data_IF_842668533160
#
_entry.id   IF_842668533160
#
_cell.length_a   1.000
_cell.length_b   1.000
_cell.length_c   1.000
_cell.angle_alpha   90.00
_cell.angle_beta   90.00
_cell.angle_gamma   90.00
#
_symmetry.space_group_name_H-M   'P 1'
#
loop_
_entity.id
_entity.type
_entity.pdbx_description
1 polymer ?
#
# COMPACT_ATOMS: atom_id res chain seq x y z
N UNK A 1 -56.43 -34.48 -15.83
CA UNK A 1 -56.75 -32.92 -15.68
C UNK A 1 -55.32 -32.55 -14.79
N UNK A 2 -54.94 -31.43 -15.48
CA UNK A 2 -53.38 -30.64 -14.48
C UNK A 2 -54.28 -29.91 -13.83
N UNK A 3 -53.67 -29.60 -12.38
CA UNK A 3 -54.70 -28.67 -11.75
C UNK A 3 -53.55 -27.37 -11.36
N UNK A 4 -54.18 -26.37 -11.36
CA UNK A 4 -53.65 -25.10 -11.26
C UNK A 4 -52.71 -24.77 -9.89
N UNK A 5 -52.20 -25.84 -9.38
CA UNK A 5 -51.31 -25.69 -7.80
C UNK A 5 -50.18 -25.63 -7.85
N UNK A 6 -49.68 -24.23 -7.35
CA UNK A 6 -47.98 -24.42 -7.51
C UNK A 6 -47.47 -25.71 -6.58
N UNK A 7 -46.09 -26.01 -7.63
CA UNK A 7 -45.53 -26.88 -6.68
C UNK A 7 -44.51 -26.97 -5.70
N UNK A 8 -44.14 -26.52 -4.53
CA UNK A 8 -43.80 -26.22 -3.52
C UNK A 8 -42.25 -26.45 -4.15
N UNK A 9 -41.04 -25.62 -3.66
CA UNK A 9 -39.58 -25.88 -4.33
C UNK A 9 -39.13 -27.39 -2.89
N UNK A 10 -38.70 -27.93 -3.63
CA UNK A 10 -38.10 -29.25 -2.99
C UNK A 10 -39.30 -30.47 -3.44
N UNK A 11 -40.03 -30.30 -4.32
CA UNK A 11 -41.27 -31.40 -4.26
C UNK A 11 -41.09 -31.57 -5.94
N UNK A 12 -41.03 -33.20 -6.45
CA UNK A 12 -40.51 -33.74 -7.72
C UNK A 12 -42.21 -33.49 -8.88
N UNK A 13 -42.97 -33.60 -8.07
CA UNK A 13 -44.62 -33.49 -7.95
C UNK A 13 -45.81 -33.04 -7.75
N UNK A 14 -46.73 -32.60 -8.16
CA UNK A 14 -47.97 -32.05 -7.54
C UNK A 14 -48.65 -33.02 -6.56
N UNK A 15 -48.75 -32.42 -5.19
CA UNK A 15 -49.14 -33.27 -4.14
C UNK A 15 -50.80 -33.44 -4.43
N UNK A 16 -51.41 -32.64 -4.93
CA UNK A 16 -52.82 -33.18 -5.50
C UNK A 16 -53.60 -33.66 -6.43
N UNK A 17 -52.36 -33.65 -7.86
CA UNK A 17 -52.77 -34.14 -8.90
C UNK A 17 -52.11 -35.48 -9.73
N UNK A 18 -50.46 -35.18 -8.93
CA UNK A 18 -49.52 -36.14 -9.08
C UNK A 18 -48.87 -35.91 -10.79
N UNK A 19 -48.76 -34.44 -11.06
CA UNK A 19 -48.16 -34.22 -12.21
C UNK A 19 -46.81 -33.50 -12.25
N UNK A 20 -45.72 -34.42 -12.50
CA UNK A 20 -44.53 -33.65 -12.64
C UNK A 20 -44.17 -32.06 -12.75
N UNK A 21 -43.20 -31.67 -11.75
CA UNK A 21 -42.55 -30.50 -12.55
C UNK A 21 -42.32 -30.46 -13.96
N UNK A 22 -42.49 -29.56 -14.89
CA UNK A 22 -42.36 -29.30 -15.92
C UNK A 22 -40.42 -28.77 -15.82
N UNK A 23 -39.66 -29.57 -16.16
CA UNK A 23 -38.22 -29.13 -15.92
C UNK A 23 -37.82 -27.48 -17.20
N UNK A 24 -39.26 -27.00 -17.53
CA UNK A 24 -39.05 -25.45 -18.09
C UNK A 24 -39.30 -24.33 -17.19
N UNK A 25 -38.58 -24.27 -15.93
CA UNK A 25 -38.42 -23.04 -15.34
C UNK A 25 -37.01 -22.98 -14.69
N UNK A 26 -36.26 -22.18 -15.56
CA UNK A 26 -35.12 -21.57 -15.25
C UNK A 26 -34.00 -22.27 -14.03
N UNK A 27 -33.18 -23.32 -15.02
CA UNK A 27 -31.67 -22.84 -14.46
C UNK A 27 -31.62 -21.71 -13.86
N UNK A 28 -31.60 -21.20 -13.28
CA UNK A 28 -30.59 -19.72 -12.68
C UNK A 28 -29.24 -20.36 -12.74
N UNK A 29 -28.95 -20.23 -14.08
CA UNK A 29 -27.00 -20.17 -14.42
C UNK A 29 -26.76 -20.18 -12.73
N UNK A 30 -26.19 -21.00 -12.47
CA UNK A 30 -25.24 -20.78 -11.62
C UNK A 30 -23.96 -19.62 -12.06
N UNK A 31 -23.60 -18.92 -11.14
CA UNK A 31 -22.77 -17.67 -11.80
C UNK A 31 -21.24 -18.16 -11.63
N UNK A 32 -21.22 -18.04 -13.58
CA UNK A 32 -20.19 -18.34 -14.13
C UNK A 32 -18.99 -18.14 -13.04
N UNK A 33 -17.95 -19.47 -12.40
CA UNK A 33 -16.74 -18.54 -11.72
C UNK A 33 -15.83 -17.60 -12.49
N UNK A 34 -16.20 -16.58 -11.23
CA UNK A 34 -15.42 -15.31 -12.05
C UNK A 34 -14.58 -15.64 -12.33
N UNK A 35 -14.16 -15.14 -13.63
CA UNK A 35 -12.65 -14.91 -14.09
C UNK A 35 -11.06 -14.10 -13.25
N UNK A 36 -10.88 -15.37 -12.75
CA UNK A 36 -9.71 -14.89 -12.30
C UNK A 36 -9.01 -13.75 -13.10
N UNK A 37 -9.30 -11.84 -12.65
CA UNK A 37 -8.05 -11.61 -13.36
C UNK A 37 -6.57 -11.75 -12.75
N UNK A 38 -6.53 -12.01 -11.89
CA UNK A 38 -5.42 -12.29 -11.10
C UNK A 38 -4.94 -12.41 -9.65
N UNK A 39 -4.15 -12.14 -8.99
CA UNK A 39 -4.28 -12.75 -7.41
C UNK A 39 -3.02 -11.77 -6.92
N UNK A 40 -3.03 -11.69 -5.56
CA UNK A 40 -2.42 -11.00 -4.47
C UNK A 40 -1.72 -12.62 -3.83
N UNK A 41 0.12 -12.91 -3.94
CA UNK A 41 0.09 -13.69 -3.07
C UNK A 41 1.19 -13.12 -1.82
N UNK A 42 0.43 -13.27 -0.58
CA UNK A 42 1.37 -13.17 0.31
C UNK A 42 2.79 -13.49 0.84
N UNK A 43 3.28 -12.84 1.02
CA UNK A 43 5.01 -13.10 0.71
C UNK A 43 5.50 -13.51 2.41
N UNK A 44 5.44 -14.75 3.20
CA UNK A 44 6.31 -15.37 4.56
C UNK A 44 7.76 -14.64 5.00
N UNK A 45 8.07 -14.93 5.74
CA UNK A 45 9.10 -14.47 6.56
C UNK A 45 10.41 -14.78 5.63
N UNK A 46 10.39 -15.85 5.30
CA UNK A 46 11.46 -16.42 4.20
C UNK A 46 11.52 -16.14 2.63
N UNK A 47 10.60 -15.22 2.25
CA UNK A 47 11.00 -14.45 1.22
C UNK A 47 9.50 -15.16 0.09
N UNK A 48 8.97 -16.56 0.86
CA UNK A 48 7.98 -17.30 -0.01
C UNK A 48 6.79 -16.70 -0.01
N UNK A 49 6.05 -17.03 -1.39
CA UNK A 49 4.79 -17.54 -1.55
C UNK A 49 4.10 -18.24 -0.59
N UNK A 50 3.10 -18.05 0.45
CA UNK A 50 2.82 -18.67 0.81
C UNK A 50 0.49 -18.83 1.01
N UNK A 51 0.17 -17.79 0.94
CA UNK A 51 -1.09 -17.53 0.73
C UNK A 51 -1.20 -16.91 -0.64
N UNK A 52 -2.36 -17.16 -1.34
CA UNK A 52 -2.99 -16.79 -2.63
C UNK A 52 -4.41 -16.68 -2.40
N UNK A 53 -4.64 -14.65 -2.78
CA UNK A 53 -6.03 -14.41 -2.89
C UNK A 53 -5.73 -13.91 -4.30
N UNK A 54 -7.20 -14.89 -5.00
CA UNK A 54 -7.72 -14.14 -6.28
C UNK A 54 -8.26 -13.20 -6.40
N UNK A 55 -8.22 -12.58 -7.16
CA UNK A 55 -8.66 -10.97 -7.77
C UNK A 55 -9.95 -11.92 -8.55
N UNK A 56 -10.99 -11.30 -8.08
CA UNK A 56 -11.91 -10.95 -9.44
C UNK A 56 -12.36 -9.59 -10.16
N UNK A 57 -12.57 -9.95 -11.38
CA UNK A 57 -12.87 -8.64 -12.23
C UNK A 57 -13.70 -7.76 -11.68
N UNK A 58 -12.84 -6.76 -11.37
CA UNK A 58 -13.53 -5.28 -10.89
C UNK A 58 -12.70 -4.51 -9.61
N UNK A 59 -13.61 -4.69 -8.44
CA UNK A 59 -12.88 -3.66 -7.58
C UNK A 59 -12.72 -5.07 -6.49
N UNK A 60 -11.75 -4.73 -6.06
CA UNK A 60 -10.95 -5.95 -4.78
C UNK A 60 -10.73 -5.03 -3.28
N UNK A 61 -11.45 -5.08 -2.14
CA UNK A 61 -11.36 -4.19 -1.39
C UNK A 61 -10.80 -4.81 -0.34
N UNK A 62 -9.36 -4.40 0.44
CA UNK A 62 -8.14 -4.96 1.03
C UNK A 62 -8.25 -4.32 2.43
N UNK A 63 -8.25 -4.91 3.85
CA UNK A 63 -8.11 -4.55 5.20
C UNK A 63 -8.78 -5.57 5.64
N UNK A 64 -9.34 -4.86 7.25
CA UNK A 64 -9.28 -5.65 8.43
C UNK A 64 -10.87 -5.96 8.14
N UNK A 65 -11.62 -5.19 7.48
CA UNK A 65 -13.19 -5.44 7.90
C UNK A 65 -13.47 -7.09 6.97
N UNK A 66 -14.64 -7.16 7.70
CA UNK A 66 -15.69 -8.24 7.19
C UNK A 66 -15.90 -8.39 5.86
N UNK A 67 -16.07 -7.34 5.51
CA UNK A 67 -16.81 -7.34 4.25
C UNK A 67 -15.85 -6.83 3.29
N UNK A 68 -13.90 -6.84 3.21
CA UNK A 68 -13.43 -6.74 2.41
C UNK A 68 -13.13 -8.67 1.50
N UNK A 69 -13.13 -8.21 0.21
CA UNK A 69 -12.55 -9.64 -0.35
C UNK A 69 -11.09 -10.14 -0.07
N UNK A 70 -11.16 -9.30 0.41
CA UNK A 70 -9.19 -9.90 1.14
C UNK A 70 -9.30 -9.04 2.41
N UNK A 71 -9.30 -10.12 3.39
CA UNK A 71 -9.76 -9.61 4.70
C UNK A 71 -8.19 -10.09 5.75
N UNK A 72 -7.59 -9.24 6.44
CA UNK A 72 -6.35 -9.38 7.11
C UNK A 72 -6.98 -9.22 8.66
N UNK A 73 -8.16 -9.63 9.19
CA UNK A 73 -8.90 -9.63 10.97
C UNK A 73 -7.90 -9.04 11.60
N UNK A 74 -6.82 -10.29 12.11
CA UNK A 74 -5.49 -9.94 12.88
C UNK A 74 -4.79 -8.57 12.94
N UNK A 75 -5.05 -7.72 11.75
CA UNK A 75 -3.81 -7.05 11.68
C UNK A 75 -4.67 -5.64 11.86
N UNK A 76 -4.37 -5.20 12.96
CA UNK A 76 -4.66 -4.03 13.99
C UNK A 76 -4.01 -2.60 13.15
N UNK A 77 -2.99 -2.37 11.71
CA UNK A 77 -2.49 -1.77 11.18
C UNK A 77 -3.62 -1.14 10.29
N UNK A 78 -4.05 -2.76 9.92
CA UNK A 78 -5.27 -1.66 8.60
C UNK A 78 -6.52 -1.32 9.49
N UNK A 79 -7.11 -0.50 8.36
CA UNK A 79 -8.01 0.01 8.72
C UNK A 79 -9.24 -0.88 7.92
N UNK A 80 -10.61 -0.89 8.00
CA UNK A 80 -12.36 -1.59 7.73
C UNK A 80 -11.68 -2.17 6.35
N UNK A 81 -11.94 -1.25 5.43
CA UNK A 81 -11.33 -1.04 4.27
C UNK A 81 -10.00 -0.30 4.31
N UNK A 82 -9.37 -0.62 3.48
CA UNK A 82 -7.44 -0.34 3.63
C UNK A 82 -7.43 0.42 2.29
N UNK A 83 -7.34 -0.39 1.38
CA UNK A 83 -7.41 0.47 -0.20
C UNK A 83 -8.49 -0.81 -1.15
N UNK A 84 -8.62 0.35 -1.92
CA UNK A 84 -9.07 -0.93 -3.29
C UNK A 84 -8.14 -1.00 -4.66
N UNK A 85 -8.14 -2.34 -4.70
CA UNK A 85 -7.76 -2.73 -6.03
C UNK A 85 -8.34 -3.12 -7.10
N UNK A 86 -8.45 -2.67 -8.02
CA UNK A 86 -9.19 -2.40 -9.20
C UNK A 86 -8.50 -3.48 -10.33
N UNK A 87 -8.74 -4.94 -10.72
CA UNK A 87 -8.76 -5.77 -11.62
C UNK A 87 -9.83 -5.91 -12.67
N UNK A 88 -10.34 -4.63 -12.84
CA UNK A 88 -11.30 -4.98 -13.97
C UNK A 88 -10.54 -5.01 -15.66
N UNK A 89 -9.61 -4.61 -15.27
CA UNK A 89 -8.69 -4.21 -16.79
C UNK A 89 -7.06 -3.95 -16.60
N UNK A 90 -6.70 -4.29 -17.31
CA UNK A 90 -4.89 -4.22 -17.36
C UNK A 90 -4.29 -2.73 -17.74
N UNK A 91 -3.14 -1.78 -17.30
CA UNK A 91 -2.56 -3.02 -16.00
C UNK A 91 -4.21 -2.08 -14.55
N UNK A 92 -3.78 -3.11 -13.55
CA UNK A 92 -4.14 -2.73 -12.19
C UNK A 92 -4.39 -1.70 -11.46
N UNK A 93 -5.28 -1.41 -11.10
CA UNK A 93 -5.40 0.10 -10.50
C UNK A 93 -5.29 -0.06 -9.04
N UNK A 94 -4.03 0.52 -8.04
CA UNK A 94 -4.68 0.31 -6.72
C UNK A 94 -5.12 2.23 -6.01
N UNK A 95 -6.43 1.86 -5.35
CA UNK A 95 -6.49 3.51 -4.60
C UNK A 95 -6.35 3.16 -3.23
N UNK A 96 -5.66 3.73 -2.47
CA UNK A 96 -5.22 3.96 -1.45
C UNK A 96 -6.49 4.69 -0.62
N UNK A 97 -7.03 3.97 0.75
CA UNK A 97 -8.36 4.77 1.46
C UNK A 97 -7.83 5.13 2.47
N UNK A 98 -6.41 4.40 3.57
CA UNK A 98 -6.82 4.71 4.77
C UNK A 98 -5.01 5.29 4.76
N UNK A 99 -5.56 6.78 5.27
CA UNK A 99 -4.18 7.68 5.62
C UNK A 99 -3.42 7.74 6.75
N UNK A 100 -4.02 6.43 7.23
CA UNK A 100 -2.69 6.21 8.64
C UNK A 100 -1.96 6.13 8.64
N UNK A 101 -1.60 4.61 8.26
CA UNK A 101 -0.72 3.37 8.24
C UNK A 101 -0.59 3.37 7.04
N UNK A 102 -1.34 3.79 6.09
CA UNK A 102 -1.30 3.69 4.32
C UNK A 102 -0.26 2.83 4.16
N UNK A 103 -1.04 2.42 2.66
CA UNK A 103 -0.35 1.74 1.56
C UNK A 103 1.01 2.06 1.02
N UNK A 104 1.92 0.93 1.00
CA UNK A 104 3.45 0.96 0.90
C UNK A 104 3.53 0.55 -0.76
N UNK A 105 4.09 1.31 -2.10
CA UNK A 105 4.70 0.38 -2.74
C UNK A 105 6.23 0.23 -3.06
N UNK A 106 6.88 -1.40 -2.67
CA UNK A 106 8.57 -0.77 -2.99
C UNK A 106 8.65 -0.72 -4.45
N UNK A 107 9.81 0.30 -4.31
CA UNK A 107 10.93 0.88 -5.16
C UNK A 107 11.24 -0.60 -5.56
N UNK A 108 11.64 -0.32 -6.84
CA UNK A 108 12.53 -1.38 -8.13
C UNK A 108 13.52 -0.11 -8.73
N UNK A 109 13.43 0.96 -9.00
CA UNK A 109 13.92 1.97 -10.27
C UNK A 109 14.16 3.25 -9.24
N UNK A 110 15.18 3.90 -9.41
CA UNK A 110 15.35 5.44 -8.27
C UNK A 110 13.71 5.81 -9.03
N UNK A 111 12.73 6.91 -7.35
CA UNK A 111 11.59 7.56 -7.47
C UNK A 111 12.04 8.98 -7.35
N UNK A 112 11.39 10.25 -7.88
CA UNK A 112 11.90 11.07 -7.65
C UNK A 112 10.74 11.24 -6.03
N UNK A 113 11.42 11.98 -4.84
CA UNK A 113 10.64 12.31 -3.86
C UNK A 113 10.39 14.18 -3.73
N UNK A 114 9.11 14.01 -3.45
CA UNK A 114 8.29 15.12 -3.07
C UNK A 114 8.51 15.48 -1.78
N UNK A 115 7.72 16.63 -1.23
CA UNK A 115 8.24 17.25 0.06
C UNK A 115 6.56 16.13 1.37
N UNK A 116 6.88 15.75 1.91
CA UNK A 116 5.71 15.29 2.46
C UNK A 116 5.64 13.45 2.20
N UNK A 117 6.75 13.27 1.32
CA UNK A 117 6.55 12.19 1.17
C UNK A 117 6.88 10.55 1.91
N UNK A 118 6.41 9.86 2.26
CA UNK A 118 6.84 8.73 3.45
C UNK A 118 7.42 7.90 3.44
N UNK A 119 8.85 7.58 3.56
CA UNK A 119 9.48 6.21 2.85
C UNK A 119 9.34 4.66 4.18
N UNK A 120 9.11 4.12 3.87
CA UNK A 120 9.61 2.42 4.76
C UNK A 120 10.92 2.07 4.24
N UNK A 121 11.75 2.34 5.00
CA UNK A 121 13.22 1.55 5.71
C UNK A 121 12.81 0.20 6.67
N UNK A 122 12.63 -0.83 6.58
CA UNK A 122 12.73 -1.56 7.64
C UNK A 122 11.76 -1.59 7.78
N UNK A 123 11.46 -1.20 9.40
CA UNK A 123 10.59 -0.75 10.40
C UNK A 123 10.20 0.67 10.40
N UNK A 124 11.41 1.27 9.97
CA UNK A 124 11.73 3.06 10.29
C UNK A 124 10.65 3.33 9.05
N UNK A 125 9.50 4.22 9.65
CA UNK A 125 8.80 5.71 8.80
C UNK A 125 9.43 6.84 8.74
N UNK A 126 9.83 7.01 7.53
CA UNK A 126 10.78 8.31 7.29
C UNK A 126 9.74 9.43 6.37
N UNK A 127 9.55 10.75 7.04
CA UNK A 127 9.26 11.65 6.12
C UNK A 127 9.93 12.27 5.58
N UNK A 128 10.27 12.72 4.62
CA UNK A 128 10.93 13.54 3.67
C UNK A 128 10.44 14.71 3.72
N UNK A 129 11.04 16.18 3.77
CA UNK A 129 11.02 17.40 3.73
C UNK A 129 11.75 18.45 2.73
N UNK A 130 11.47 18.76 2.14
CA UNK A 130 12.42 20.07 1.31
C UNK A 130 12.27 21.24 2.68
N UNK A 131 13.79 21.75 2.71
CA UNK A 131 14.13 22.97 3.83
C UNK A 131 13.34 24.14 2.70
N UNK A 132 13.35 24.40 1.74
CA UNK A 132 12.63 25.64 0.77
C UNK A 132 11.41 25.86 1.22
N UNK A 133 10.38 24.54 1.62
CA UNK A 133 9.37 24.47 1.83
C UNK A 133 8.89 24.97 3.69
N UNK A 134 10.08 24.94 4.13
CA UNK A 134 10.28 25.47 5.52
C UNK A 134 10.01 26.83 5.97
N UNK A 135 9.82 27.52 5.20
CA UNK A 135 10.40 29.09 5.11
C UNK A 135 9.58 29.31 6.69
N UNK A 136 10.57 31.16 7.05
CA UNK A 136 10.01 31.42 7.70
C UNK A 136 8.92 31.77 8.38
N UNK A 137 8.09 31.35 9.12
CA UNK A 137 6.75 31.72 9.70
C UNK A 137 6.62 33.46 9.95
N UNK A 138 5.52 33.86 9.11
CA UNK A 138 5.07 35.57 9.18
C UNK A 138 4.30 35.75 10.33
N UNK A 139 4.59 36.28 11.47
CA UNK A 139 3.66 36.68 12.54
C UNK A 139 2.45 37.28 11.49
N UNK A 140 1.15 36.72 12.26
CA UNK A 140 0.27 37.11 11.50
C UNK A 140 -0.42 38.74 12.10
N UNK A 141 0.10 39.19 13.37
CA UNK A 141 0.00 40.59 13.67
C UNK A 141 0.84 41.43 13.17
N UNK A 142 2.29 41.23 13.02
CA UNK A 142 3.15 42.08 12.63
C UNK A 142 3.84 41.95 11.02
N UNK A 143 2.73 41.15 10.60
CA UNK A 143 3.57 40.68 9.07
C UNK A 143 4.92 40.57 8.98
N UNK A 144 5.56 40.77 10.00
CA UNK A 144 7.19 40.35 9.95
C UNK A 144 7.65 39.36 9.96
N UNK A 145 8.42 38.50 9.63
CA UNK A 145 9.47 37.40 9.36
C UNK A 145 9.61 36.60 10.98
N UNK A 146 9.50 35.38 11.29
CA UNK A 146 9.94 34.85 12.70
C UNK A 146 11.52 35.18 12.40
N UNK A 147 12.45 35.54 13.12
CA UNK A 147 13.81 35.70 12.49
C UNK A 147 14.11 34.77 14.04
N UNK A 148 13.76 34.74 15.08
CA UNK A 148 14.54 33.70 16.27
C UNK A 148 14.70 32.66 15.87
N UNK A 149 15.82 32.05 15.98
CA UNK A 149 16.22 30.77 15.78
C UNK A 149 18.06 30.83 15.01
N UNK A 150 18.09 28.88 15.41
CA UNK A 150 19.79 29.13 15.57
C UNK A 150 19.60 29.59 13.54
N UNK A 151 20.74 29.81 13.06
CA UNK A 151 20.73 29.63 11.48
C UNK A 151 21.30 28.24 11.22
N UNK A 152 20.69 27.76 9.66
CA UNK A 152 20.72 26.42 9.39
C UNK A 152 22.31 26.87 8.78
N UNK A 153 22.46 25.05 9.02
CA UNK A 153 23.63 25.23 8.38
C UNK A 153 23.70 25.49 6.55
N UNK A 154 24.91 25.63 6.45
CA UNK A 154 25.35 25.87 4.64
C UNK A 154 25.03 24.50 4.07
N UNK A 155 23.90 24.55 2.46
CA UNK A 155 24.08 23.75 2.05
C UNK A 155 22.74 22.48 2.28
N UNK A 156 21.96 22.72 3.17
CA UNK A 156 20.80 22.02 3.51
C UNK A 156 20.08 22.45 2.92
N UNK A 157 19.30 21.34 1.87
CA UNK A 157 18.56 21.31 1.21
C UNK A 157 17.14 20.56 1.38
N UNK A 158 17.42 19.57 2.57
CA UNK A 158 15.81 19.03 2.88
C UNK A 158 16.13 18.52 4.08
N UNK A 159 15.23 17.56 5.26
CA UNK A 159 15.44 16.86 6.07
C UNK A 159 14.48 15.49 6.25
N UNK A 160 15.15 14.37 6.82
CA UNK A 160 14.35 13.41 7.06
C UNK A 160 13.47 13.21 8.30
N UNK A 161 12.74 13.40 8.63
CA UNK A 161 11.83 12.95 10.01
C UNK A 161 11.69 11.51 10.09
N UNK A 162 12.43 11.18 11.20
CA UNK A 162 11.61 9.68 11.73
C UNK A 162 10.67 9.82 12.28
N UNK A 163 9.35 9.30 12.21
CA UNK A 163 8.22 9.36 13.10
C UNK A 163 7.97 7.91 13.51
N UNK A 164 7.82 8.54 14.96
CA UNK A 164 7.44 7.12 15.73
C UNK A 164 6.01 6.72 16.31
N UNK A 165 5.37 5.79 16.96
CA UNK A 165 4.56 5.86 17.28
C UNK A 165 3.66 7.14 17.58
N UNK A 166 1.89 7.43 17.21
CA UNK A 166 1.27 8.07 17.62
C UNK A 166 1.81 9.07 16.57
N UNK A 167 2.54 9.15 15.95
CA UNK A 167 2.80 10.47 14.60
C UNK A 167 3.36 11.32 14.38
N UNK A 168 4.21 11.52 15.90
CA UNK A 168 5.21 12.42 16.96
C UNK A 168 6.45 12.20 15.75
N UNK A 169 7.57 13.12 15.52
CA UNK A 169 9.20 12.94 15.06
C UNK A 169 9.96 12.89 16.30
N UNK A 170 10.53 11.86 16.29
CA UNK A 170 11.17 11.16 17.08
C UNK A 170 12.23 11.77 16.67
N UNK A 171 13.29 11.72 15.93
CA UNK A 171 14.41 12.71 15.39
C UNK A 171 14.08 12.99 14.24
N UNK A 172 15.31 13.89 13.76
CA UNK A 172 14.99 14.82 12.37
C UNK A 172 16.69 14.86 11.92
N UNK A 173 16.80 14.28 10.74
CA UNK A 173 18.18 14.39 10.22
C UNK A 173 18.40 15.29 8.94
N UNK A 174 19.35 16.34 8.88
CA UNK A 174 19.70 17.54 7.93
C UNK A 174 19.85 16.68 6.99
N UNK A 175 19.73 17.20 6.00
CA UNK A 175 20.67 16.59 4.37
C UNK A 175 21.23 17.97 3.57
N UNK A 176 22.71 18.05 3.94
CA UNK A 176 23.29 18.81 3.22
C UNK A 176 24.50 18.00 2.44
N UNK A 177 24.59 16.92 2.08
CA UNK A 177 25.62 16.21 1.00
C UNK A 177 24.56 15.89 -0.03
N UNK A 178 25.11 15.92 -1.18
CA UNK A 178 24.76 15.57 -2.48
C UNK A 178 24.34 14.28 -2.47
N UNK A 179 24.34 13.14 -2.17
CA UNK A 179 23.93 11.91 -1.49
C UNK A 179 24.13 11.41 -0.04
N UNK A 180 22.83 10.99 0.11
CA UNK A 180 22.55 10.70 1.67
C UNK A 180 22.28 9.37 2.04
N UNK A 181 23.05 8.85 2.67
CA UNK A 181 22.94 6.94 2.91
C UNK A 181 22.04 6.47 4.08
N UNK A 182 21.56 5.83 3.79
CA UNK A 182 20.74 4.74 4.97
C UNK A 182 20.71 3.81 5.13
N UNK A 183 21.70 3.46 6.47
CA UNK A 183 21.48 1.76 6.69
C UNK A 183 21.71 1.61 8.19
N UNK A 184 21.92 0.06 8.43
CA UNK A 184 21.96 -0.28 9.60
C UNK A 184 23.45 0.29 10.36
N UNK A 185 24.32 0.17 9.27
CA UNK A 185 25.84 -0.10 9.97
C UNK A 185 26.17 0.83 9.12
N UNK A 186 26.01 1.05 7.91
CA UNK A 186 26.60 2.29 7.29
C UNK A 186 25.86 3.38 6.26
N UNK A 187 26.83 4.43 6.23
CA UNK A 187 25.57 5.60 5.88
C UNK A 187 25.35 6.97 6.79
N UNK A 188 25.42 8.04 6.65
CA UNK A 188 24.91 9.01 7.05
C UNK A 188 23.93 8.88 7.75
N UNK A 189 23.01 8.18 7.50
CA UNK A 189 21.55 8.19 8.75
C UNK A 189 21.47 6.72 8.81
N UNK A 190 21.87 6.28 10.21
CA UNK A 190 21.92 4.55 10.89
C UNK A 190 20.50 4.43 11.63
N UNK A 191 20.09 3.37 11.65
CA UNK A 191 19.58 2.33 11.77
C UNK A 191 20.00 1.39 12.69
N UNK A 192 20.51 1.45 13.82
CA UNK A 192 21.37 0.03 14.23
C UNK A 192 20.90 -0.99 14.64
N UNK A 193 19.60 -0.52 15.40
CA UNK A 193 18.42 -1.32 16.27
C UNK A 193 17.52 -2.02 15.14
N UNK A 194 17.49 -1.60 14.09
CA UNK A 194 16.37 -1.98 13.22
C UNK A 194 17.04 -3.53 12.23
N UNK A 195 17.26 -4.42 12.73
CA UNK A 195 17.42 -5.96 12.13
C UNK A 195 16.67 -6.01 10.78
N UNK A 196 15.98 -5.20 10.17
CA UNK A 196 14.87 -5.41 8.65
C UNK A 196 15.70 -4.18 7.67
N UNK A 197 16.55 -3.13 8.25
CA UNK A 197 17.17 -2.48 7.44
C UNK A 197 19.08 -3.01 7.01
N UNK A 198 19.25 -3.34 5.98
CA UNK A 198 20.61 -4.35 5.16
C UNK A 198 21.32 -2.86 5.58
N UNK A 199 23.02 -3.42 5.91
CA UNK A 199 24.03 -2.51 6.63
C UNK A 199 24.10 -1.51 5.50
N UNK A 200 24.01 -1.36 4.47
CA UNK A 200 23.60 -0.08 3.34
C UNK A 200 22.67 -0.57 2.85
N UNK A 201 21.27 0.18 2.93
CA UNK A 201 20.14 0.03 2.49
C UNK A 201 19.51 0.54 1.63
N UNK A 202 19.58 2.36 1.56
CA UNK A 202 19.03 2.99 0.75
C UNK A 202 19.72 4.59 0.31
N UNK A 203 19.75 4.87 -0.90
CA UNK A 203 20.53 6.38 -1.00
C UNK A 203 19.10 7.51 -1.27
N UNK A 204 19.46 9.03 -0.60
CA UNK A 204 18.66 9.85 -1.07
C UNK A 204 19.28 10.75 -1.56
N UNK A 205 19.36 11.09 -2.77
CA UNK A 205 20.10 12.05 -4.13
C UNK A 205 19.53 13.22 -3.97
N UNK A 206 19.89 14.79 -4.39
CA UNK A 206 19.60 15.72 -4.51
C UNK A 206 20.45 15.66 -6.05
N UNK A 207 19.94 16.26 -7.49
CA UNK A 207 20.38 16.47 -8.49
C UNK A 207 19.63 17.53 -9.09
N UNK A 208 20.11 18.58 -9.49
CA UNK A 208 19.89 19.96 -10.20
C UNK A 208 18.18 19.57 -9.23
N UNK A 209 18.32 20.20 -8.49
CA UNK A 209 16.49 20.78 -7.73
C UNK A 209 15.94 20.16 -7.11
N UNK A 210 15.99 18.42 -7.84
CA UNK A 210 15.32 17.00 -7.71
C UNK A 210 15.87 16.54 -6.49
N UNK A 211 15.05 15.80 -6.37
CA UNK A 211 15.54 14.37 -4.92
C UNK A 211 15.21 13.17 -5.27
N UNK A 212 15.57 12.17 -5.49
CA UNK A 212 15.68 10.79 -5.57
C UNK A 212 15.83 9.49 -4.22
N UNK A 213 14.75 9.17 -4.43
CA UNK A 213 15.28 7.71 -3.29
C UNK A 213 15.38 6.54 -4.67
N UNK A 214 16.51 5.91 -4.10
CA UNK A 214 16.68 4.93 -4.72
C UNK A 214 17.66 3.42 -3.35
N UNK A 215 16.86 2.08 -3.71
CA UNK A 215 17.39 1.15 -3.01
C UNK A 215 18.13 0.37 -3.30
N UNK A 216 19.35 0.38 -2.88
CA UNK A 216 21.00 -0.24 -3.04
C UNK A 216 21.05 -1.81 -3.14
N UNK A 217 19.79 -2.36 -3.09
CA UNK A 217 19.88 -3.62 -3.20
C UNK A 217 19.51 -4.29 -1.51
N UNK A 218 18.77 -3.60 -0.90
CA UNK A 218 18.47 -4.07 0.49
C UNK A 218 18.15 -5.48 0.53
N UNK A 219 17.44 -6.32 1.92
CA UNK A 219 17.53 -7.53 1.89
C UNK A 219 15.98 -7.71 1.95
N UNK A 220 15.19 -6.10 2.34
CA UNK A 220 13.75 -6.58 2.59
C UNK A 220 12.97 -5.38 1.51
N UNK A 221 13.62 -4.50 1.00
CA UNK A 221 13.25 -3.58 -0.08
C UNK A 221 13.58 -1.86 0.23
N UNK A 222 13.11 -0.72 -0.27
CA UNK A 222 12.84 0.13 0.19
C UNK A 222 11.54 0.60 -0.14
N UNK A 223 10.14 1.32 0.36
CA UNK A 223 9.29 1.46 -0.20
C UNK A 223 8.50 3.04 0.13
N UNK A 224 8.20 3.40 -0.86
CA UNK A 224 7.26 4.65 -1.20
C UNK A 224 5.57 4.63 -0.82
N UNK A 225 5.22 5.51 0.38
CA UNK A 225 3.45 5.52 0.81
C UNK A 225 3.31 6.13 -0.44
N UNK A 226 1.36 5.28 -1.35
CA UNK A 226 0.89 5.44 -2.40
C UNK A 226 0.05 6.59 -1.73
N UNK A 227 0.03 7.43 -2.36
CA UNK A 227 -0.91 8.83 -2.03
C UNK A 227 -2.36 9.37 -2.66
N UNK A 228 -2.01 8.51 -4.01
CA UNK A 228 -3.20 8.59 -4.90
C UNK A 228 -3.51 7.26 -5.59
N UNK A 229 -4.35 7.09 -6.33
CA UNK A 229 -4.51 6.23 -7.41
C UNK A 229 -2.78 6.01 -8.30
N UNK A 230 -2.59 4.51 -8.54
CA UNK A 230 -1.43 4.22 -8.92
C UNK A 230 -1.71 2.93 -9.60
N UNK A 231 -0.69 2.86 -10.60
CA UNK A 231 -1.24 1.30 -11.65
C UNK A 231 -0.01 0.40 -10.93
N UNK A 232 -0.69 -0.79 -11.19
CA UNK A 232 0.52 -2.08 -10.49
C UNK A 232 0.75 -3.06 -11.57
N UNK A 233 2.03 -3.26 -11.76
CA UNK A 233 2.54 -4.36 -12.66
C UNK A 233 2.75 -5.94 -12.00
N UNK A 234 3.04 -6.56 -12.50
CA UNK A 234 3.30 -8.46 -12.38
C UNK A 234 4.37 -8.17 -11.44
N UNK A 235 4.39 -8.89 -10.40
CA UNK A 235 5.46 -8.77 -9.42
C UNK A 235 5.60 -7.73 -8.88
N UNK A 236 5.02 -6.52 -8.90
CA UNK A 236 4.78 -5.16 -7.41
C UNK A 236 4.57 -5.89 -6.46
N UNK A 237 5.52 -5.15 -5.30
CA UNK A 237 5.22 -5.52 -3.81
C UNK A 237 4.53 -4.85 -3.27
N UNK A 238 3.48 -4.90 -2.71
CA UNK A 238 2.55 -4.19 -2.05
C UNK A 238 2.40 -4.28 -0.08
N UNK A 239 2.98 -3.26 0.58
CA UNK A 239 3.13 -3.91 2.05
C UNK A 239 1.35 -3.08 2.48
N UNK A 240 1.25 -3.86 3.12
CA UNK A 240 -0.31 -3.06 3.98
C UNK A 240 -0.09 -3.68 5.39
N UNK A 241 0.03 -2.95 6.06
CA UNK A 241 -0.15 -3.31 7.61
C UNK A 241 1.26 -3.84 7.95
N UNK A 242 1.08 -5.23 8.31
CA UNK A 242 1.97 -6.19 8.44
C UNK A 242 1.85 -7.12 7.27
N UNK A 243 1.27 -7.28 6.25
CA UNK A 243 1.25 -7.88 5.17
C UNK A 243 1.94 -7.39 3.64
N UNK A 244 3.02 -8.17 3.60
CA UNK A 244 4.12 -8.38 2.42
C UNK A 244 3.07 -8.32 1.04
N UNK A 245 2.46 -8.19 0.05
CA UNK A 245 2.04 -8.93 -0.90
C UNK A 245 2.29 -8.83 -2.26
N UNK A 246 2.76 -9.72 -3.39
CA UNK A 246 2.95 -9.89 -4.01
C UNK A 246 2.45 -9.61 -5.22
N UNK A 247 1.94 -8.82 -6.62
CA UNK A 247 1.26 -8.60 -7.33
C UNK A 247 0.80 -10.20 -8.39
N UNK A 248 0.46 -10.98 -8.63
CA UNK A 248 0.34 -11.25 -10.08
C UNK A 248 -0.53 -10.53 -10.79
N UNK A 249 -0.72 -10.42 -12.58
CA UNK A 249 -1.36 -9.87 -13.11
C UNK A 249 -1.73 -11.25 -14.00
N UNK A 250 -2.97 -11.94 -14.16
CA UNK A 250 -3.36 -12.99 -15.15
C UNK A 250 -2.90 -12.84 -16.20
N UNK A 251 -2.84 -13.96 -17.05
CA UNK A 251 -2.91 -13.46 -18.15
C UNK A 251 -4.26 -13.35 -18.84
N UNK A 252 -3.82 -12.36 -20.18
CA UNK A 252 -4.74 -11.73 -20.72
C UNK A 252 -5.87 -12.92 -21.82
#
# INVERSE_FOLDING_TARGET
MQCSTPIPPGYAFCGVCGTPRSRSESAAQAPEPAREAGALALIDDLGNESVRYPLQAGENRLGRGHDCEIAFASDGLLAGVHCVLSAAEQPFRLRPLDMHNGTYLRISTPVELHHGDIIRVGQEVLRFERIEELQAETSPVTGRKLTVGCAMPRGVWGRVCQIGMGRQVANAYLLSHRDVFLGRERGDILFPKDGFVSGSHAVISERGGRVYLKDLGSSNGTFLRVKREITLRNSDLLLLGRNLLRVHVGAA
#
